data_IF_545414893373
#
_entry.id   IF_545414893373
#
_cell.length_a   1.000
_cell.length_b   1.000
_cell.length_c   1.000
_cell.angle_alpha   90.00
_cell.angle_beta   90.00
_cell.angle_gamma   90.00
#
_symmetry.space_group_name_H-M   'P 1'
#
loop_
_entity.id
_entity.type
_entity.pdbx_description
1 polymer ?
#
# COMPACT_ATOMS: atom_id res chain seq x y z
N UNK A 1 -15.26 17.14 49.44
CA UNK A 1 -14.82 17.56 48.03
C UNK A 1 -13.94 18.27 47.66
N UNK A 2 -12.85 18.77 46.50
CA UNK A 2 -13.25 18.00 45.22
C UNK A 2 -12.11 17.56 44.21
N UNK A 3 -11.61 16.93 43.49
CA UNK A 3 -10.98 16.69 42.80
C UNK A 3 -10.75 17.74 41.58
N UNK A 4 -9.68 18.79 41.02
CA UNK A 4 -9.66 18.35 39.50
C UNK A 4 -8.40 17.88 38.87
N UNK A 5 -9.12 16.72 38.02
CA UNK A 5 -8.16 15.94 37.17
C UNK A 5 -7.82 17.14 36.13
N UNK A 6 -6.90 17.29 35.46
CA UNK A 6 -6.23 17.90 33.78
C UNK A 6 -5.03 17.11 33.62
N UNK A 7 -5.98 16.09 32.36
CA UNK A 7 -5.27 14.82 31.60
C UNK A 7 -4.86 15.86 30.67
N UNK A 8 -3.87 16.81 30.69
CA UNK A 8 -3.68 17.64 29.34
C UNK A 8 -2.73 16.38 28.28
N UNK A 9 -3.29 15.76 27.59
CA UNK A 9 -3.13 14.85 26.47
C UNK A 9 -2.99 15.36 25.52
N UNK A 10 -2.27 17.01 25.13
CA UNK A 10 -1.88 17.79 24.26
C UNK A 10 -0.40 17.39 23.50
N UNK A 11 -1.10 16.24 22.92
CA UNK A 11 0.25 15.25 21.72
C UNK A 11 0.04 16.32 20.69
N UNK A 12 0.75 17.17 20.13
CA UNK A 12 0.98 17.77 19.24
C UNK A 12 0.27 16.97 17.44
N UNK A 13 -0.99 17.02 17.27
CA UNK A 13 -0.97 16.95 16.32
C UNK A 13 0.15 17.09 14.85
N UNK A 14 1.10 16.86 14.82
CA UNK A 14 1.90 17.06 13.77
C UNK A 14 1.29 17.05 12.47
N UNK A 15 0.90 17.70 11.78
CA UNK A 15 0.14 17.46 10.33
C UNK A 15 1.48 16.86 9.89
N UNK A 16 1.19 15.95 9.14
CA UNK A 16 2.10 14.82 8.37
C UNK A 16 2.61 15.63 7.52
N UNK A 17 3.52 15.99 7.26
CA UNK A 17 3.92 16.81 6.05
C UNK A 17 3.31 16.30 4.80
N UNK A 18 2.81 17.11 3.96
CA UNK A 18 2.06 16.78 2.89
C UNK A 18 2.41 15.90 2.12
N UNK A 19 1.81 14.58 1.98
CA UNK A 19 2.45 13.43 1.32
C UNK A 19 3.20 13.72 0.15
N UNK A 20 4.18 13.36 -0.24
CA UNK A 20 5.05 13.24 -1.27
C UNK A 20 4.26 12.95 -2.75
N UNK A 21 4.66 12.97 -3.96
CA UNK A 21 3.57 12.55 -4.77
C UNK A 21 3.71 11.06 -5.14
N UNK A 22 5.26 10.21 -4.58
CA UNK A 22 5.72 8.97 -4.14
C UNK A 22 4.37 8.08 -3.39
N UNK A 23 4.35 8.79 -1.80
CA UNK A 23 3.51 8.15 -0.48
C UNK A 23 2.18 8.31 -1.12
N UNK A 24 1.59 9.22 -2.21
CA UNK A 24 0.26 9.52 -2.66
C UNK A 24 0.26 8.07 -3.44
N UNK A 25 0.65 7.94 -4.43
CA UNK A 25 0.85 6.88 -5.16
C UNK A 25 1.09 5.30 -4.75
N UNK A 26 1.84 5.02 -3.82
CA UNK A 26 1.82 4.15 -2.53
C UNK A 26 0.59 3.71 -2.13
N UNK A 27 0.21 4.57 -1.67
CA UNK A 27 -1.38 4.51 -0.63
C UNK A 27 -2.42 4.23 -1.49
N UNK A 28 -2.49 5.07 -2.51
CA UNK A 28 -3.25 4.53 -3.59
C UNK A 28 -3.34 2.94 -4.78
N UNK A 29 -1.73 2.33 -4.66
CA UNK A 29 -1.92 1.23 -5.26
C UNK A 29 -2.30 0.69 -3.76
N UNK A 30 -1.73 0.44 -2.91
CA UNK A 30 -2.63 -0.26 -1.80
C UNK A 30 -4.35 -0.24 -1.55
N UNK A 31 -4.75 0.73 -1.86
CA UNK A 31 -6.05 1.17 -1.96
C UNK A 31 -6.62 -0.04 -3.36
N UNK A 32 -6.20 0.07 -4.37
CA UNK A 32 -6.26 -0.50 -5.65
C UNK A 32 -6.22 -2.25 -5.45
N UNK A 33 -5.26 -2.35 -4.58
CA UNK A 33 -5.09 -3.93 -4.23
C UNK A 33 -6.05 -4.48 -2.99
N UNK A 34 -6.39 -3.70 -2.64
CA UNK A 34 -7.56 -3.78 -1.31
C UNK A 34 -8.89 -3.83 -2.10
N UNK A 35 -9.33 -3.06 -2.56
CA UNK A 35 -10.49 -2.99 -3.42
C UNK A 35 -10.57 -3.46 -4.92
N UNK A 36 -9.49 -4.36 -5.12
CA UNK A 36 -10.18 -5.26 -6.26
C UNK A 36 -9.10 -6.79 -5.72
N UNK A 37 -9.01 -6.84 -4.50
CA UNK A 37 -8.67 -7.80 -3.81
C UNK A 37 -8.15 -9.29 -4.31
N UNK A 38 -7.18 -8.49 -5.53
CA UNK A 38 -6.00 -9.24 -5.96
C UNK A 38 -5.28 -10.34 -5.29
N UNK A 39 -5.78 -10.16 -4.05
CA UNK A 39 -5.18 -11.03 -3.23
C UNK A 39 -5.48 -12.38 -3.02
N UNK A 40 -4.55 -13.20 -3.63
CA UNK A 40 -4.84 -14.35 -4.43
C UNK A 40 -5.66 -15.18 -5.32
N UNK A 41 -5.39 -14.04 -6.28
CA UNK A 41 -5.69 -14.34 -7.74
C UNK A 41 -4.43 -15.24 -8.08
N UNK A 42 -4.93 -15.77 -9.79
CA UNK A 42 -3.88 -16.69 -10.89
C UNK A 42 -2.31 -15.48 -11.04
N UNK A 43 -1.17 -15.56 -10.64
CA UNK A 43 -0.36 -15.11 -11.12
C UNK A 43 -0.05 -14.74 -12.17
N UNK A 44 -0.84 -14.80 -13.33
CA UNK A 44 -1.07 -14.34 -14.75
C UNK A 44 -1.88 -12.62 -14.46
N UNK A 45 -3.00 -13.44 -13.76
CA UNK A 45 -3.87 -12.18 -13.33
C UNK A 45 -3.39 -10.95 -13.05
N UNK A 46 -2.75 -11.20 -11.64
CA UNK A 46 -2.18 -10.25 -10.98
C UNK A 46 -1.04 -9.68 -11.73
N UNK A 47 -0.13 -10.09 -12.31
CA UNK A 47 0.54 -9.50 -13.17
C UNK A 47 0.27 -8.60 -14.64
N UNK A 48 -0.75 -9.13 -15.17
CA UNK A 48 -1.78 -7.99 -15.82
C UNK A 48 -2.51 -6.79 -15.21
N UNK A 49 -2.78 -7.14 -14.00
CA UNK A 49 -3.31 -6.37 -13.10
C UNK A 49 -2.09 -5.17 -12.59
N UNK A 50 -1.07 -5.49 -12.62
CA UNK A 50 -0.24 -4.70 -11.97
C UNK A 50 0.80 -4.09 -13.12
N UNK A 51 0.81 -4.29 -14.15
CA UNK A 51 1.24 -3.69 -15.31
C UNK A 51 0.13 -2.68 -15.64
N UNK A 52 -1.13 -2.87 -15.89
CA UNK A 52 -2.28 -1.77 -16.00
C UNK A 52 -2.21 -0.83 -15.10
N UNK A 53 -2.46 -1.47 -13.47
CA UNK A 53 -2.29 -0.51 -12.20
C UNK A 53 -1.06 0.74 -12.34
N UNK A 54 0.13 -0.30 -12.75
CA UNK A 54 1.58 0.90 -12.66
C UNK A 54 1.02 1.97 -14.01
N UNK A 55 0.79 1.22 -15.44
CA UNK A 55 0.69 2.22 -16.25
C UNK A 55 -0.40 3.16 -15.96
N UNK A 56 -1.48 3.07 -15.41
CA UNK A 56 -2.28 4.49 -14.36
C UNK A 56 -1.47 5.18 -13.49
N UNK A 57 -0.92 4.17 -12.67
CA UNK A 57 0.39 5.51 -11.92
C UNK A 57 1.11 6.65 -12.38
N UNK A 58 1.49 5.69 -13.55
CA UNK A 58 2.63 6.43 -14.19
C UNK A 58 2.06 7.34 -15.32
N UNK A 59 0.95 7.58 -15.23
CA UNK A 59 0.12 8.72 -16.42
C UNK A 59 -0.50 9.94 -15.46
N UNK A 60 -1.00 8.82 -14.05
CA UNK A 60 -1.35 9.99 -12.85
C UNK A 60 -0.19 10.67 -12.39
N UNK A 61 0.94 9.82 -11.98
CA UNK A 61 1.83 10.94 -11.30
C UNK A 61 3.52 11.15 -12.37
N UNK A 62 3.35 11.65 -13.45
CA UNK A 62 4.37 12.28 -14.55
C UNK A 62 5.56 12.36 -13.68
N UNK A 63 5.94 12.84 -12.23
CA UNK A 63 6.95 13.41 -11.40
C UNK A 63 7.77 12.31 -11.04
N UNK A 64 6.80 11.15 -11.14
CA UNK A 64 7.82 9.91 -10.00
C UNK A 64 8.96 9.36 -11.47
N UNK A 65 10.19 9.08 -10.87
CA UNK A 65 11.14 9.08 -11.21
C UNK A 65 10.60 7.57 -11.66
N UNK A 66 11.89 6.79 -12.90
CA UNK A 66 12.01 5.51 -13.04
C UNK A 66 12.33 4.61 -11.40
N UNK A 67 13.03 4.97 -10.83
CA UNK A 67 13.41 4.51 -9.22
C UNK A 67 12.32 4.34 -8.49
N UNK A 68 11.29 5.30 -8.71
CA UNK A 68 10.32 5.57 -7.52
C UNK A 68 9.34 4.52 -7.41
N UNK A 69 9.04 4.20 -9.34
CA UNK A 69 8.07 3.38 -9.76
C UNK A 69 8.44 2.14 -9.93
N UNK A 70 9.28 1.76 -10.15
CA UNK A 70 10.29 0.43 -9.83
C UNK A 70 10.02 -0.04 -8.47
N UNK A 71 10.07 0.64 -7.29
CA UNK A 71 10.04 0.70 -5.71
C UNK A 71 8.60 0.76 -5.55
N UNK A 72 7.48 1.23 -6.03
CA UNK A 72 6.09 0.88 -6.31
C UNK A 72 5.77 -0.49 -6.62
N UNK A 73 5.89 -0.84 -7.61
CA UNK A 73 5.99 -2.07 -7.85
C UNK A 73 6.52 -2.94 -7.20
N UNK A 74 7.76 -2.92 -6.96
CA UNK A 74 8.40 -4.05 -6.04
C UNK A 74 7.69 -3.66 -4.71
N UNK A 75 7.12 -2.79 -4.13
CA UNK A 75 6.10 -3.03 -2.86
C UNK A 75 5.20 -3.89 -2.84
N UNK A 76 4.23 -3.32 -4.01
CA UNK A 76 2.80 -3.94 -4.44
C UNK A 76 2.71 -5.25 -4.54
N UNK A 77 4.28 -5.54 -5.25
CA UNK A 77 3.75 -6.59 -5.81
C UNK A 77 3.80 -7.84 -4.22
N UNK A 78 5.10 -7.63 -3.40
CA UNK A 78 5.02 -8.21 -1.88
C UNK A 78 4.24 -8.04 -1.17
N UNK A 79 3.41 -7.18 -1.27
CA UNK A 79 2.30 -6.98 -0.48
C UNK A 79 0.89 -7.42 -0.87
N UNK A 80 0.77 -7.93 -2.65
CA UNK A 80 -0.15 -8.86 -2.93
C UNK A 80 0.42 -10.03 -2.29
N UNK A 81 1.24 -10.68 -2.51
CA UNK A 81 1.70 -12.07 -2.43
C UNK A 81 1.26 -12.29 -0.91
N UNK A 82 0.13 -13.45 -0.66
CA UNK A 82 0.06 -14.34 0.33
C UNK A 82 0.98 -14.16 1.13
N UNK A 83 0.42 -13.65 2.48
CA UNK A 83 1.53 -13.48 3.44
C UNK A 83 1.59 -15.20 3.69
N UNK A 84 3.09 -15.77 3.70
CA UNK A 84 3.17 -17.38 3.33
C UNK A 84 2.39 -18.25 3.92
N UNK A 85 1.22 -18.31 3.13
CA UNK A 85 0.73 -19.49 3.54
C UNK A 85 1.31 -20.99 3.90
N UNK A 86 1.40 -20.84 5.69
CA UNK A 86 2.12 -21.51 6.40
C UNK A 86 1.82 -23.18 5.34
N UNK A 87 2.42 -23.55 4.89
CA UNK A 87 2.42 -24.22 3.95
C UNK A 87 1.99 -25.33 4.62
N UNK A 88 0.36 -25.91 4.43
CA UNK A 88 -0.61 -26.62 4.36
C UNK A 88 -0.14 -27.88 3.79
N UNK A 89 1.17 -28.88 4.25
CA UNK A 89 1.34 -30.08 3.13
C UNK A 89 0.65 -31.02 3.78
N UNK A 90 -0.72 -30.95 2.76
CA UNK A 90 -1.56 -31.79 2.87
C UNK A 90 -0.94 -32.73 1.60
N UNK A 91 -0.51 -33.55 2.50
CA UNK A 91 0.71 -34.69 1.86
C UNK A 91 -0.62 -35.71 2.21
N UNK A 92 -0.71 -36.47 1.05
CA UNK A 92 -1.78 -37.48 2.00
C UNK A 92 -1.26 -38.79 2.24
#
# INVERSE_FOLDING_TARGET
MAKPSRNNNNRPNRPAAAPTPFEEARDELFQHIMQCGVVGAEAEDQTVWFNETMSYLEQRYPELGESERNQLRTLGERFAQPPKARQQTSAA
#
